data_IF_016125705283
#
_entry.id   IF_016125705283
#
_cell.length_a   1.000
_cell.length_b   1.000
_cell.length_c   1.000
_cell.angle_alpha   90.00
_cell.angle_beta   90.00
_cell.angle_gamma   90.00
#
_symmetry.space_group_name_H-M   'P 1'
#
loop_
_entity.id
_entity.type
_entity.pdbx_description
1 polymer ?
#
# COMPACT_ATOMS: atom_id res chain seq x y z
N UNK A 1 -16.15 21.95 15.90
CA UNK A 1 -17.21 21.34 15.47
C UNK A 1 -17.73 20.78 14.01
N UNK A 2 -17.07 19.72 13.30
CA UNK A 2 -16.84 19.39 12.22
C UNK A 2 -17.82 18.61 12.30
N UNK A 3 -18.29 19.48 10.67
CA UNK A 3 -19.79 19.25 9.85
C UNK A 3 -19.38 18.33 8.83
N UNK A 4 -19.90 16.82 9.17
CA UNK A 4 -19.86 15.52 8.31
C UNK A 4 -21.23 16.04 7.29
N UNK A 5 -20.50 16.50 5.86
CA UNK A 5 -21.46 16.95 4.89
C UNK A 5 -22.11 15.15 4.22
N UNK A 6 -23.38 14.66 4.41
CA UNK A 6 -23.66 13.42 3.63
C UNK A 6 -24.63 14.48 2.18
N UNK A 7 -24.31 13.75 1.14
CA UNK A 7 -24.60 13.98 -0.13
C UNK A 7 -24.86 12.24 -0.50
N UNK A 8 -26.28 12.59 -0.52
CA UNK A 8 -27.18 11.29 -1.35
C UNK A 8 -27.91 12.27 -2.26
N UNK A 9 -28.11 11.67 -3.64
CA UNK A 9 -28.85 11.86 -4.61
C UNK A 9 -28.93 11.51 -5.76
N UNK A 10 -29.00 10.17 -6.27
CA UNK A 10 -29.27 9.96 -7.60
C UNK A 10 -29.35 10.70 -8.82
N UNK A 11 -29.11 11.62 -9.48
CA UNK A 11 -29.92 11.69 -11.07
C UNK A 11 -28.74 11.27 -12.29
N UNK A 12 -29.00 10.68 -12.98
CA UNK A 12 -28.68 9.96 -13.99
C UNK A 12 -27.83 11.04 -14.84
N UNK A 13 -26.31 10.84 -15.09
CA UNK A 13 -25.70 12.30 -15.75
C UNK A 13 -24.39 11.40 -16.66
N UNK A 14 -24.76 11.43 -17.85
CA UNK A 14 -23.66 11.14 -19.03
C UNK A 14 -21.98 11.67 -18.72
N UNK A 15 -21.00 10.57 -18.76
CA UNK A 15 -19.74 10.93 -18.11
C UNK A 15 -19.01 12.10 -19.27
N UNK A 16 -19.12 13.47 -18.58
CA UNK A 16 -18.11 14.29 -19.51
C UNK A 16 -16.78 13.55 -19.41
N UNK A 17 -16.01 13.54 -20.65
CA UNK A 17 -14.49 13.04 -20.17
C UNK A 17 -14.18 14.23 -19.37
N UNK A 18 -13.58 13.76 -18.33
CA UNK A 18 -12.60 14.40 -17.70
C UNK A 18 -11.25 14.71 -17.91
N UNK A 19 -10.92 15.68 -18.72
CA UNK A 19 -9.37 16.12 -18.64
C UNK A 19 -9.04 16.45 -17.42
N UNK A 20 -9.06 15.82 -16.34
CA UNK A 20 -8.22 16.62 -14.92
C UNK A 20 -6.70 15.95 -14.93
N UNK A 21 -5.99 17.14 -14.45
CA UNK A 21 -4.28 17.29 -14.15
C UNK A 21 -4.26 15.94 -13.33
N UNK A 22 -3.80 15.64 -13.11
CA UNK A 22 -3.37 14.36 -12.35
C UNK A 22 -2.44 14.83 -10.99
N UNK A 23 -2.81 14.46 -9.82
CA UNK A 23 -2.19 14.93 -8.95
C UNK A 23 -0.56 14.00 -9.10
N UNK A 24 0.63 13.94 -9.34
CA UNK A 24 1.46 14.11 -9.37
C UNK A 24 1.46 14.95 -8.35
N UNK A 25 1.55 14.51 -6.67
CA UNK A 25 2.06 15.52 -5.64
C UNK A 25 3.60 15.86 -5.91
N UNK A 26 3.62 17.35 -6.67
CA UNK A 26 4.64 17.82 -7.00
C UNK A 26 6.02 18.18 -5.72
N UNK A 27 7.08 17.25 -5.99
CA UNK A 27 7.65 17.45 -4.34
C UNK A 27 7.65 18.50 -3.74
N UNK A 28 7.24 20.22 -4.31
CA UNK A 28 6.92 21.07 -3.73
C UNK A 28 5.11 20.80 -3.26
N UNK A 29 4.51 20.27 -3.75
CA UNK A 29 2.81 19.98 -2.93
C UNK A 29 3.24 19.16 -1.51
N UNK A 30 3.68 18.14 -1.63
CA UNK A 30 4.81 17.76 0.00
C UNK A 30 5.13 19.24 0.72
N UNK A 31 4.15 19.29 1.72
CA UNK A 31 4.74 20.14 2.29
C UNK A 31 5.80 20.55 2.28
N UNK A 32 6.39 22.22 2.24
CA UNK A 32 7.14 22.82 2.36
C UNK A 32 7.56 22.47 3.97
N UNK A 33 8.40 21.52 4.64
CA UNK A 33 8.94 20.84 5.58
C UNK A 33 8.74 21.77 6.22
N UNK A 34 7.94 22.07 7.44
CA UNK A 34 7.87 22.48 8.45
C UNK A 34 9.66 22.55 8.89
N UNK A 35 10.19 23.53 8.65
CA UNK A 35 11.45 23.42 9.45
C UNK A 35 11.70 22.70 11.00
N UNK A 36 12.07 21.63 10.98
CA UNK A 36 12.30 21.03 11.76
C UNK A 36 13.01 21.49 13.13
N UNK A 37 12.57 21.78 14.31
CA UNK A 37 12.83 23.09 15.36
C UNK A 37 14.40 22.78 15.53
N UNK A 38 14.95 23.83 15.10
CA UNK A 38 16.53 23.91 15.04
C UNK A 38 16.66 22.80 17.07
N UNK A 39 15.65 23.09 18.21
CA UNK A 39 15.88 22.75 18.99
C UNK A 39 15.54 20.48 19.36
N UNK A 40 14.96 20.55 18.08
CA UNK A 40 14.80 19.35 17.97
C UNK A 40 16.18 18.29 17.71
N UNK A 41 16.75 19.14 16.07
CA UNK A 41 17.78 18.82 15.88
C UNK A 41 18.85 18.20 16.98
N UNK A 42 19.32 19.67 17.43
CA UNK A 42 20.23 19.42 18.74
C UNK A 42 19.86 18.78 19.76
N UNK A 43 18.35 17.88 20.12
CA UNK A 43 18.07 17.19 21.06
C UNK A 43 18.51 16.18 20.60
N UNK A 44 18.10 15.53 19.07
CA UNK A 44 18.07 14.11 18.93
C UNK A 44 19.59 13.37 18.13
N UNK A 45 20.26 14.97 17.94
CA UNK A 45 21.75 14.71 18.04
C UNK A 45 22.47 14.50 19.43
N UNK A 46 22.40 15.31 20.44
CA UNK A 46 22.81 14.65 21.80
C UNK A 46 22.75 13.55 22.22
N UNK A 47 21.46 12.76 21.81
CA UNK A 47 21.26 11.03 21.99
C UNK A 47 22.09 10.37 21.19
N UNK A 48 21.81 10.55 19.56
CA UNK A 48 22.85 10.26 19.28
C UNK A 48 24.08 10.43 19.33
N UNK A 49 25.04 11.26 19.83
CA UNK A 49 26.45 11.53 19.93
C UNK A 49 26.56 10.57 20.99
N UNK A 50 25.59 10.53 22.59
CA UNK A 50 26.25 9.97 23.18
C UNK A 50 26.46 8.12 23.39
N UNK A 51 26.33 7.21 22.46
CA UNK A 51 26.10 6.12 22.00
C UNK A 51 27.26 5.28 21.28
N UNK A 52 27.34 4.26 21.60
CA UNK A 52 29.04 3.83 20.94
C UNK A 52 28.38 2.27 19.72
N UNK A 53 26.90 2.26 20.00
CA UNK A 53 26.52 1.11 18.62
C UNK A 53 25.59 1.74 17.51
N UNK A 54 26.50 2.41 16.64
CA UNK A 54 26.45 2.66 15.46
C UNK A 54 25.18 2.06 14.60
N UNK A 55 24.73 0.78 14.80
CA UNK A 55 23.97 -0.21 13.94
C UNK A 55 22.62 0.13 14.84
N UNK A 56 22.52 0.84 15.70
CA UNK A 56 21.29 1.28 16.69
C UNK A 56 20.54 2.68 15.90
N UNK A 57 21.30 3.53 15.50
CA UNK A 57 20.93 5.18 14.75
C UNK A 57 19.27 4.82 14.49
N UNK A 58 19.14 4.36 13.25
CA UNK A 58 17.92 4.04 12.68
C UNK A 58 16.73 3.37 13.99
N UNK A 59 16.87 2.54 14.45
CA UNK A 59 16.18 1.78 15.77
C UNK A 59 15.60 2.96 16.86
N UNK A 60 16.97 4.10 16.91
CA UNK A 60 16.70 4.87 17.92
C UNK A 60 16.01 6.01 17.45
N UNK A 61 16.27 6.88 15.94
CA UNK A 61 15.14 7.60 15.19
C UNK A 61 13.79 6.88 15.42
N UNK A 62 13.39 5.78 15.14
CA UNK A 62 12.12 5.30 15.08
C UNK A 62 11.47 4.88 16.48
N UNK A 63 12.34 5.16 17.10
CA UNK A 63 11.71 5.04 19.12
C UNK A 63 11.71 6.16 19.33
N UNK A 64 11.98 7.05 18.75
CA UNK A 64 12.03 8.78 19.21
C UNK A 64 10.97 9.61 18.64
N UNK A 65 10.35 8.92 17.28
CA UNK A 65 9.13 9.67 16.45
C UNK A 65 8.00 8.89 16.93
N UNK A 66 6.88 9.82 17.17
CA UNK A 66 5.81 9.29 16.92
C UNK A 66 5.26 8.73 15.90
N UNK A 67 3.65 8.12 15.24
CA UNK A 67 3.20 7.95 14.20
C UNK A 67 2.81 9.18 13.84
N UNK A 68 2.55 10.22 14.95
CA UNK A 68 1.51 11.48 14.68
C UNK A 68 2.58 12.13 13.74
N UNK A 69 4.04 12.24 13.67
CA UNK A 69 4.54 12.63 12.86
C UNK A 69 5.10 12.48 11.70
N UNK A 70 4.09 11.14 11.14
CA UNK A 70 4.53 10.84 9.69
C UNK A 70 2.81 11.65 9.10
N UNK A 71 2.36 12.04 10.10
CA UNK A 71 0.75 12.19 9.27
C UNK A 71 1.18 13.77 8.57
N UNK A 72 0.61 13.27 7.78
CA UNK A 72 0.34 15.57 7.02
C UNK A 72 -0.70 16.13 6.99
N UNK A 73 -0.24 17.38 7.38
CA UNK A 73 -1.28 18.13 7.85
C UNK A 73 -2.40 18.03 7.26
N UNK A 74 -2.79 17.80 6.22
CA UNK A 74 -4.47 17.42 5.46
C UNK A 74 -3.78 16.07 4.94
N UNK A 75 -4.58 15.34 4.61
CA UNK A 75 -5.32 13.77 4.58
C UNK A 75 -6.47 13.76 4.08
N UNK A 76 -6.66 13.20 3.00
CA UNK A 76 -7.42 12.48 2.21
C UNK A 76 -7.70 10.61 2.98
N UNK A 77 -8.95 10.56 3.78
CA UNK A 77 -9.29 9.12 4.26
C UNK A 77 -10.51 8.93 3.61
N UNK A 78 -10.23 7.69 2.98
CA UNK A 78 -11.76 6.93 2.31
C UNK A 78 -11.95 5.83 3.57
N UNK A 79 -13.54 5.93 4.21
CA UNK A 79 -13.66 4.95 4.84
C UNK A 79 -15.44 4.23 4.64
N UNK A 80 -15.29 2.90 4.69
CA UNK A 80 -16.59 1.95 4.13
C UNK A 80 -17.29 1.73 5.29
N UNK A 81 -18.89 2.05 4.66
CA UNK A 81 -19.46 1.23 5.72
C UNK A 81 -19.58 0.01 5.60
N UNK A 82 -19.92 -1.25 6.14
CA UNK A 82 -19.53 -2.55 6.10
C UNK A 82 -21.21 -3.11 5.07
N UNK A 83 -22.16 -2.51 5.07
CA UNK A 83 -23.09 -2.37 4.02
C UNK A 83 -23.40 -1.99 2.79
N UNK A 84 -21.81 -1.48 2.88
CA UNK A 84 -22.08 -0.65 1.35
C UNK A 84 -21.55 -2.10 -0.07
N UNK A 85 -22.09 -2.14 -1.42
CA UNK A 85 -21.44 -3.17 -2.27
C UNK A 85 -20.18 -2.92 -2.59
N UNK A 86 -19.72 -4.80 -2.34
CA UNK A 86 -18.21 -4.99 -2.96
C UNK A 86 -17.44 -4.02 -4.48
N UNK A 87 -18.99 -4.03 -5.06
CA UNK A 87 -18.22 -3.37 -6.61
C UNK A 87 -18.04 -1.90 -6.48
N UNK A 88 -19.14 -1.55 -5.52
CA UNK A 88 -19.31 0.05 -5.60
C UNK A 88 -17.59 0.31 -4.53
N UNK A 89 -17.36 -0.36 -3.45
CA UNK A 89 -16.38 -0.02 -2.60
C UNK A 89 -15.30 -0.36 -3.45
N UNK A 90 -14.70 -0.98 -4.38
CA UNK A 90 -13.31 -1.23 -5.02
C UNK A 90 -13.93 0.33 -6.21
N UNK A 91 -14.82 0.37 -6.92
CA UNK A 91 -14.99 1.52 -7.82
C UNK A 91 -14.48 3.21 -7.36
N UNK A 92 -15.14 2.63 -5.49
CA UNK A 92 -15.10 4.16 -4.75
C UNK A 92 -13.26 4.45 -4.50
N UNK A 93 -12.56 3.02 -4.55
CA UNK A 93 -10.78 3.03 -4.22
C UNK A 93 -10.20 3.66 -5.44
N UNK A 94 -10.78 3.19 -6.61
CA UNK A 94 -10.08 3.69 -7.93
C UNK A 94 -9.97 4.92 -7.71
N UNK A 95 -12.01 5.63 -8.20
CA UNK A 95 -12.26 7.15 -7.91
C UNK A 95 -11.47 7.85 -7.21
N UNK A 96 -11.05 7.50 -5.66
CA UNK A 96 -10.43 8.44 -5.12
C UNK A 96 -9.02 8.04 -5.35
N UNK A 97 -8.23 7.56 -5.72
CA UNK A 97 -7.02 7.04 -5.76
C UNK A 97 -6.23 6.63 -4.60
N UNK A 98 -6.89 6.19 -3.81
CA UNK A 98 -6.59 5.05 -2.55
C UNK A 98 -6.63 3.27 -2.71
N UNK A 99 -5.71 2.99 -1.83
CA UNK A 99 -5.36 1.36 -2.72
C UNK A 99 -5.98 1.02 -1.39
N UNK A 100 -6.58 1.48 0.20
CA UNK A 100 -7.35 0.54 0.43
C UNK A 100 -8.12 1.59 1.24
N UNK A 101 -9.08 1.44 2.34
CA UNK A 101 -10.28 2.08 2.88
C UNK A 101 -10.28 1.30 4.33
N UNK A 102 -10.73 1.67 5.54
CA UNK A 102 -11.08 1.13 6.28
C UNK A 102 -12.88 0.66 6.50
N UNK A 103 -12.96 -0.34 7.20
CA UNK A 103 -14.29 -0.58 7.39
C UNK A 103 -14.63 -0.47 8.78
N UNK A 104 -15.88 0.40 8.59
CA UNK A 104 -16.59 0.78 9.52
C UNK A 104 -17.88 0.05 9.70
N UNK A 105 -18.28 -0.77 11.08
CA UNK A 105 -19.65 -1.33 11.05
C UNK A 105 -20.45 -0.57 11.82
N UNK A 106 -21.62 0.04 11.21
CA UNK A 106 -22.43 0.81 11.84
C UNK A 106 -23.49 0.11 12.76
N UNK A 107 -23.66 -1.05 12.88
CA UNK A 107 -24.10 -1.70 14.07
C UNK A 107 -23.37 -1.78 15.59
N UNK A 108 -21.89 -2.81 15.24
CA UNK A 108 -20.83 -2.19 16.36
C UNK A 108 -20.61 -1.19 16.85
N UNK A 109 -20.33 -0.14 15.67
CA UNK A 109 -20.05 1.28 16.13
C UNK A 109 -18.55 0.75 16.32
N UNK A 110 -17.85 0.46 15.19
CA UNK A 110 -16.14 0.12 15.21
C UNK A 110 -15.83 0.13 14.33
N UNK A 111 -14.62 0.41 13.98
CA UNK A 111 -13.84 -0.16 13.09
C UNK A 111 -13.74 -1.71 13.11
N UNK A 112 -13.83 -2.80 12.37
CA UNK A 112 -13.88 -4.30 11.99
C UNK A 112 -12.65 -4.55 10.95
N UNK A 113 -12.15 -3.93 10.22
CA UNK A 113 -11.10 -4.45 9.38
C UNK A 113 -10.27 -3.37 8.39
N UNK A 114 -9.61 -3.71 7.01
CA UNK A 114 -9.39 -3.06 5.91
C UNK A 114 -9.60 -3.91 5.04
N UNK A 115 -10.32 -3.10 4.03
CA UNK A 115 -10.26 -3.43 2.56
C UNK A 115 -9.28 -2.86 1.58
N UNK A 116 -8.31 -4.11 1.27
CA UNK A 116 -7.33 -4.06 0.50
C UNK A 116 -7.69 -4.73 -1.24
N UNK A 117 -6.40 -4.16 -2.20
CA UNK A 117 -6.54 -4.97 -2.89
C UNK A 117 -6.74 -6.51 -3.33
N UNK A 118 -5.93 -7.20 -2.07
CA UNK A 118 -5.67 -8.37 -1.61
C UNK A 118 -6.98 -8.93 -1.39
N UNK A 119 -8.35 -8.03 -1.19
CA UNK A 119 -9.67 -8.58 -0.56
C UNK A 119 -9.94 -8.92 -2.43
N UNK A 120 -9.71 -7.85 -2.81
CA UNK A 120 -10.75 -8.21 -4.24
C UNK A 120 -9.49 -9.26 -5.16
N UNK A 121 -8.57 -9.41 -5.47
CA UNK A 121 -7.49 -10.29 -5.76
C UNK A 121 -8.59 -11.98 -5.17
N UNK A 122 -8.81 -12.42 -3.40
CA UNK A 122 -9.47 -13.48 -3.23
C UNK A 122 -10.79 -13.64 -4.05
N UNK A 123 -11.51 -11.97 -3.52
CA UNK A 123 -13.18 -12.32 -4.48
C UNK A 123 -12.86 -12.54 -5.82
N UNK A 124 -12.06 -12.17 -6.87
CA UNK A 124 -11.96 -12.39 -7.82
C UNK A 124 -12.04 -14.46 -8.45
N UNK A 125 -10.67 -14.70 -7.65
CA UNK A 125 -10.16 -16.12 -7.40
C UNK A 125 -11.43 -16.95 -6.71
N UNK A 126 -12.06 -16.11 -6.45
CA UNK A 126 -13.18 -17.41 -5.91
C UNK A 126 -14.41 -17.41 -6.47
N UNK A 127 -15.18 -16.32 -7.16
CA UNK A 127 -16.38 -16.30 -8.20
C UNK A 127 -15.99 -16.58 -9.69
N UNK A 128 -14.50 -16.45 -10.09
CA UNK A 128 -14.05 -16.48 -11.31
C UNK A 128 -14.26 -18.36 -11.65
N UNK A 129 -14.89 -18.24 -12.75
CA UNK A 129 -15.20 -19.80 -12.91
C UNK A 129 -14.83 -19.89 -14.70
N UNK A 130 -15.53 -19.13 -15.20
CA UNK A 130 -15.20 -18.92 -16.95
C UNK A 130 -15.49 -17.70 -17.43
N UNK A 131 -14.92 -17.49 -18.62
CA UNK A 131 -15.43 -15.83 -19.37
C UNK A 131 -16.66 -15.46 -19.56
N UNK A 132 -17.58 -16.59 -19.69
CA UNK A 132 -18.39 -16.56 -20.55
C UNK A 132 -19.84 -16.37 -19.22
N UNK A 133 -19.26 -16.57 -17.83
CA UNK A 133 -20.22 -16.59 -16.58
C UNK A 133 -19.79 -14.83 -16.51
N UNK A 134 -21.13 -14.30 -16.01
CA UNK A 134 -21.25 -13.01 -15.18
C UNK A 134 -20.84 -13.31 -13.58
N UNK A 135 -19.84 -13.07 -13.02
CA UNK A 135 -19.70 -12.29 -11.73
C UNK A 135 -20.78 -12.05 -10.71
N UNK A 136 -22.24 -12.21 -10.99
CA UNK A 136 -22.77 -11.35 -10.39
C UNK A 136 -23.08 -11.43 -9.01
N UNK A 137 -22.60 -12.11 -8.47
CA UNK A 137 -22.27 -11.98 -6.88
C UNK A 137 -21.28 -11.20 -6.53
N UNK A 138 -20.67 -10.76 -6.95
CA UNK A 138 -19.56 -9.82 -6.95
C UNK A 138 -20.36 -8.16 -6.86
N UNK A 139 -21.40 -8.14 -7.85
CA UNK A 139 -22.12 -7.13 -7.67
C UNK A 139 -22.77 -6.82 -6.64
N UNK A 140 -23.56 -7.78 -6.44
CA UNK A 140 -24.75 -7.83 -5.22
C UNK A 140 -24.46 -8.19 -3.87
N UNK A 141 -23.43 -8.83 -3.61
CA UNK A 141 -22.51 -8.94 -2.17
C UNK A 141 -22.09 -7.56 -1.62
N UNK A 142 -22.46 -7.38 -0.08
CA UNK A 142 -22.09 -6.42 0.93
C UNK A 142 -20.50 -7.00 1.19
N UNK A 143 -19.82 -6.07 1.48
CA UNK A 143 -18.78 -6.27 2.47
C UNK A 143 -19.20 -6.67 3.40
N UNK A 144 -19.93 -6.86 4.29
CA UNK A 144 -20.35 -8.01 5.30
C UNK A 144 -20.38 -9.30 5.27
N UNK A 145 -20.97 -9.84 4.29
CA UNK A 145 -21.37 -11.04 3.72
C UNK A 145 -20.07 -12.07 2.85
N UNK A 146 -19.31 -10.75 2.31
CA UNK A 146 -18.14 -11.22 2.01
C UNK A 146 -17.25 -11.45 3.06
N UNK A 147 -16.98 -10.99 3.95
CA UNK A 147 -16.23 -10.99 5.04
C UNK A 147 -16.58 -12.71 5.83
N UNK A 148 -18.08 -12.49 6.06
CA UNK A 148 -18.50 -13.91 6.51
C UNK A 148 -17.92 -15.33 5.87
N UNK A 149 -17.94 -14.90 4.52
CA UNK A 149 -17.37 -15.56 3.34
C UNK A 149 -15.66 -16.31 3.73
N UNK A 150 -15.17 -15.52 3.74
CA UNK A 150 -13.45 -15.68 3.90
C UNK A 150 -13.56 -15.96 5.72
N UNK A 151 -14.55 -16.82 6.47
CA UNK A 151 -14.61 -17.26 7.51
C UNK A 151 -12.80 -18.04 8.17
N UNK A 152 -12.31 -18.40 7.44
CA UNK A 152 -11.08 -18.64 7.93
C UNK A 152 -9.98 -17.76 8.40
N UNK A 153 -10.14 -16.19 8.00
CA UNK A 153 -9.62 -15.34 7.98
C UNK A 153 -9.54 -14.15 8.21
N UNK A 154 -10.77 -13.75 8.94
CA UNK A 154 -11.50 -12.85 9.81
C UNK A 154 -10.13 -13.05 10.85
N UNK A 155 -9.18 -11.85 10.64
CA UNK A 155 -7.58 -11.34 11.64
C UNK A 155 -8.77 -10.35 12.31
N UNK A 156 -8.68 -9.88 13.54
CA UNK A 156 -9.02 -8.83 14.11
C UNK A 156 -8.20 -6.81 13.50
N UNK A 157 -9.02 -6.07 13.30
CA UNK A 157 -8.12 -4.88 13.06
C UNK A 157 -6.95 -4.43 13.88
N UNK A 158 -5.52 -4.72 13.57
CA UNK A 158 -4.66 -4.24 13.79
C UNK A 158 -4.45 -2.59 13.34
N UNK A 159 -4.39 -1.95 14.72
CA UNK A 159 -4.33 -0.25 14.39
C UNK A 159 -3.12 -0.19 15.53
N UNK A 160 -2.77 0.97 15.29
CA UNK A 160 -1.64 1.95 16.37
C UNK A 160 -2.63 3.43 16.85
N UNK A 161 -1.82 3.53 17.95
CA UNK A 161 -2.39 4.77 18.30
C UNK A 161 -1.40 6.22 18.06
N UNK A 162 -1.98 7.19 17.59
CA UNK A 162 -1.26 8.23 17.13
C UNK A 162 0.43 8.57 17.93
N UNK A 163 0.65 8.10 19.34
CA UNK A 163 1.40 8.46 20.47
C UNK A 163 2.40 7.36 20.31
N UNK A 164 1.87 6.35 19.66
CA UNK A 164 2.88 4.63 19.81
C UNK A 164 4.37 5.30 18.85
N UNK A 165 5.07 5.34 19.36
CA UNK A 165 6.51 5.28 18.10
C UNK A 165 6.35 4.49 16.91
N UNK A 166 7.35 5.25 15.93
CA UNK A 166 7.64 4.66 14.46
C UNK A 166 7.62 3.03 14.57
N UNK A 167 8.61 2.99 15.84
CA UNK A 167 9.40 1.51 15.50
C UNK A 167 8.57 0.53 16.09
N UNK A 168 7.51 1.03 16.73
CA UNK A 168 6.34 -0.18 17.46
C UNK A 168 5.10 -0.27 15.89
N UNK A 169 5.16 0.54 15.04
CA UNK A 169 4.38 0.27 13.73
C UNK A 169 5.23 -0.29 13.13
N UNK A 170 6.38 -0.21 12.78
CA UNK A 170 6.95 -1.15 11.72
C UNK A 170 7.18 -2.64 12.32
N UNK A 171 7.25 -2.91 13.82
CA UNK A 171 7.12 -4.03 14.32
C UNK A 171 6.22 -4.97 14.11
N UNK A 172 4.83 -3.53 14.47
CA UNK A 172 3.82 -4.48 14.06
C UNK A 172 3.21 -4.86 12.96
N UNK A 173 3.59 -3.83 11.51
CA UNK A 173 3.59 -3.54 10.22
C UNK A 173 4.50 -5.71 9.59
N UNK A 174 5.55 -5.62 10.26
CA UNK A 174 6.52 -6.75 10.43
C UNK A 174 5.57 -8.11 10.69
N UNK A 175 5.29 -8.14 12.13
CA UNK A 175 5.00 -9.33 12.88
C UNK A 175 3.47 -9.93 12.16
N UNK A 176 2.49 -8.69 11.51
CA UNK A 176 1.48 -8.99 11.31
C UNK A 176 1.27 -9.46 9.80
N UNK A 177 2.30 -9.09 8.94
CA UNK A 177 2.83 -9.32 7.68
C UNK A 177 1.35 -8.27 7.11
N UNK A 178 1.76 -7.39 7.16
CA UNK A 178 0.69 -6.09 6.85
C UNK A 178 1.30 -5.21 5.90
N UNK A 179 0.47 -4.63 5.02
CA UNK A 179 0.90 -3.43 4.28
C UNK A 179 0.39 -1.95 4.75
N UNK A 180 -0.90 -1.97 5.56
CA UNK A 180 -1.44 -0.92 5.65
C UNK A 180 -1.74 -1.21 7.68
N UNK A 181 -1.52 -0.13 8.22
CA UNK A 181 -1.53 0.17 9.25
C UNK A 181 -2.37 1.27 9.74
N UNK A 182 -3.89 1.25 9.85
CA UNK A 182 -4.35 2.39 10.67
C UNK A 182 -4.10 3.62 11.84
N UNK A 183 -3.63 4.59 11.80
CA UNK A 183 -3.74 5.22 13.34
C UNK A 183 -4.54 5.43 13.31
N UNK A 184 -5.16 5.51 14.44
CA UNK A 184 -6.72 5.46 15.28
C UNK A 184 -6.42 5.75 16.61
N UNK A 185 -7.00 6.97 16.50
CA UNK A 185 -6.89 7.68 17.84
C UNK A 185 -8.27 7.47 18.98
N UNK A 186 -7.59 6.38 20.07
CA UNK A 186 -8.55 5.62 20.83
C UNK A 186 -9.55 7.07 21.78
N UNK A 187 -9.52 7.85 22.17
CA UNK A 187 -10.01 9.30 22.72
C UNK A 187 -10.75 9.45 22.31
N UNK A 188 -11.10 9.76 20.76
CA UNK A 188 -11.76 10.59 19.58
C UNK A 188 -12.71 9.30 19.16
N UNK A 189 -11.82 7.94 18.91
CA UNK A 189 -12.86 6.62 17.90
C UNK A 189 -11.82 6.98 16.53
N UNK A 190 -11.43 8.24 16.04
CA UNK A 190 -11.39 8.11 14.65
C UNK A 190 -10.04 7.61 14.26
N UNK A 191 -10.32 7.49 12.33
CA UNK A 191 -9.64 7.07 11.95
C UNK A 191 -8.37 8.57 11.10
N UNK A 192 -6.81 9.01 11.65
CA UNK A 192 -6.39 9.68 11.37
C UNK A 192 -5.36 9.75 10.26
N UNK A 193 -4.97 8.32 9.90
CA UNK A 193 -4.16 8.32 8.60
C UNK A 193 -3.75 6.51 8.59
N UNK A 194 -3.23 6.55 7.64
CA UNK A 194 -3.28 4.88 7.14
C UNK A 194 -1.53 5.09 6.67
N UNK A 195 -0.43 4.04 7.78
CA UNK A 195 0.51 3.94 8.08
C UNK A 195 1.43 2.80 7.00
N UNK A 196 2.25 3.24 5.99
CA UNK A 196 2.61 2.11 5.05
C UNK A 196 4.58 2.46 4.93
N UNK A 197 4.44 1.31 4.36
CA UNK A 197 6.27 0.71 4.57
C UNK A 197 7.33 1.89 3.54
N UNK A 198 6.16 2.54 2.16
CA UNK A 198 6.72 3.46 1.73
C UNK A 198 6.85 4.90 2.23
N UNK A 199 5.76 5.18 3.22
CA UNK A 199 5.75 6.36 4.07
C UNK A 199 6.81 6.58 4.67
N UNK A 200 6.98 5.52 5.83
CA UNK A 200 8.11 5.46 6.93
C UNK A 200 9.55 5.25 6.50
N UNK A 201 9.67 4.76 4.89
CA UNK A 201 10.88 5.01 4.35
C UNK A 201 11.53 6.42 3.98
N UNK A 202 10.21 6.68 3.52
CA UNK A 202 10.05 8.41 2.96
C UNK A 202 10.81 9.43 4.21
N UNK A 203 10.03 8.80 5.24
CA UNK A 203 10.10 9.67 6.31
C UNK A 203 11.81 9.80 6.77
N UNK A 204 12.44 8.66 7.52
CA UNK A 204 13.72 8.18 7.47
C UNK A 204 14.45 9.28 5.82
N UNK A 205 14.21 9.03 4.85
CA UNK A 205 15.10 9.86 3.94
C UNK A 205 14.83 11.50 3.95
N UNK A 206 14.08 11.92 4.59
CA UNK A 206 13.72 13.48 5.35
C UNK A 206 15.16 13.82 5.85
N UNK A 207 15.37 12.72 7.09
CA UNK A 207 16.42 13.12 7.57
C UNK A 207 17.78 11.95 7.59
N UNK A 208 18.06 11.68 6.28
CA UNK A 208 18.99 10.88 6.50
C UNK A 208 20.63 11.58 6.28
N UNK A 209 20.51 12.72 6.13
CA UNK A 209 21.69 13.52 5.50
C UNK A 209 21.68 14.06 6.74
N UNK A 210 21.36 14.09 7.97
CA UNK A 210 21.29 15.11 9.21
C UNK A 210 21.36 14.01 10.40
N UNK A 211 21.39 12.56 9.98
CA UNK A 211 21.70 11.24 10.77
C UNK A 211 23.03 11.30 10.62
N UNK A 212 23.96 10.38 11.42
CA UNK A 212 24.77 9.45 11.05
C UNK A 212 24.38 8.24 10.41
N UNK A 213 25.09 8.08 9.45
CA UNK A 213 25.10 7.12 8.57
C UNK A 213 25.96 5.44 9.40
N UNK A 214 25.22 4.72 9.55
CA UNK A 214 25.80 3.30 9.99
C UNK A 214 26.35 3.05 8.92
N UNK A 215 27.87 1.79 9.42
CA UNK A 215 28.44 1.51 8.55
C UNK A 215 28.06 0.70 7.30
N UNK A 216 26.75 -0.15 8.23
CA UNK A 216 25.78 -1.28 7.27
C UNK A 216 25.38 -0.19 6.09
N UNK A 217 25.40 0.83 5.77
CA UNK A 217 24.66 1.43 4.55
C UNK A 217 25.27 1.51 3.54
N UNK A 218 26.86 1.11 3.88
CA UNK A 218 28.01 1.13 2.44
C UNK A 218 28.31 -0.11 2.28
N UNK A 219 27.62 -0.82 2.99
CA UNK A 219 27.56 -2.28 2.62
C UNK A 219 26.63 -2.92 1.35
N UNK A 220 26.85 -4.12 0.66
CA UNK A 220 26.50 -4.66 -0.67
C UNK A 220 25.25 -5.00 -0.31
N UNK A 221 23.91 -5.16 -1.32
CA UNK A 221 22.79 -6.19 -0.56
C UNK A 221 23.35 -7.41 -0.54
N UNK A 222 24.13 -7.88 -1.64
CA UNK A 222 24.54 -9.30 -1.28
C UNK A 222 25.86 -9.70 -0.14
N UNK A 223 26.24 -8.56 0.33
CA UNK A 223 26.98 -8.58 2.05
C UNK A 223 25.90 -8.83 3.36
N UNK A 224 24.74 -7.89 3.39
CA UNK A 224 23.73 -8.26 4.00
C UNK A 224 22.64 -9.00 3.99
N UNK A 225 22.77 -9.43 2.53
CA UNK A 225 21.67 -10.30 2.45
C UNK A 225 20.17 -10.22 2.10
N UNK A 226 19.76 -8.92 1.68
CA UNK A 226 18.65 -8.15 2.14
C UNK A 226 18.19 -8.62 0.59
N UNK A 227 17.13 -8.89 0.70
CA UNK A 227 16.29 -9.36 -0.35
C UNK A 227 16.10 -11.03 0.08
N UNK A 228 14.97 -11.47 -0.92
CA UNK A 228 14.86 -12.96 -1.88
C UNK A 228 15.69 -13.31 -2.75
N UNK A 229 16.32 -14.41 -2.89
CA UNK A 229 17.44 -15.06 -4.14
C UNK A 229 16.88 -16.02 -5.03
N UNK A 230 16.13 -17.05 -3.72
CA UNK A 230 15.90 -18.45 -4.62
C UNK A 230 14.02 -18.00 -4.23
N UNK A 231 13.97 -19.16 -5.02
CA UNK A 231 12.30 -19.47 -5.24
C UNK A 231 11.50 -18.19 -5.59
N UNK A 232 11.63 -17.69 -6.45
CA UNK A 232 11.41 -16.24 -6.54
C UNK A 232 10.22 -16.78 -7.55
N UNK A 233 8.85 -16.62 -7.36
CA UNK A 233 7.46 -16.70 -8.14
C UNK A 233 7.63 -15.75 -9.37
N UNK A 234 7.70 -16.18 -10.79
CA UNK A 234 7.94 -15.58 -11.71
C UNK A 234 6.74 -15.50 -12.30
N UNK A 235 6.28 -14.93 -14.11
CA UNK A 235 5.27 -15.45 -14.44
C UNK A 235 5.94 -15.02 -15.94
N UNK A 236 5.03 -15.60 -16.90
CA UNK A 236 5.47 -15.78 -18.51
C UNK A 236 4.27 -14.58 -19.06
N UNK A 237 4.93 -13.75 -19.83
CA UNK A 237 3.59 -12.58 -20.52
C UNK A 237 2.31 -13.32 -20.76
N UNK A 238 2.31 -14.41 -21.76
CA UNK A 238 0.89 -15.32 -22.21
C UNK A 238 0.30 -15.61 -21.10
N UNK A 239 0.94 -15.95 -19.53
CA UNK A 239 0.26 -16.23 -18.35
C UNK A 239 -1.41 -15.45 -18.51
N UNK A 240 -2.41 -16.44 -17.84
CA UNK A 240 -3.05 -15.74 -17.85
C UNK A 240 -3.62 -14.67 -16.37
N UNK A 241 -4.21 -13.50 -16.26
CA UNK A 241 -4.78 -13.00 -15.09
C UNK A 241 -5.08 -13.89 -13.88
N UNK A 242 -6.06 -14.83 -13.85
CA UNK A 242 -6.54 -16.19 -13.11
C UNK A 242 -5.20 -16.51 -12.72
N UNK A 243 -4.26 -16.96 -13.40
CA UNK A 243 -3.25 -17.69 -12.69
C UNK A 243 -1.93 -16.83 -11.60
N UNK A 244 -1.92 -15.94 -12.38
CA UNK A 244 -1.10 -14.43 -11.62
C UNK A 244 -1.61 -14.37 -10.12
N UNK A 245 -3.80 -14.55 -9.99
CA UNK A 245 -4.54 -14.00 -9.12
C UNK A 245 -4.08 -15.55 -8.40
N UNK A 246 -3.93 -16.68 -8.30
CA UNK A 246 -3.93 -17.40 -7.76
C UNK A 246 -1.92 -17.44 -7.05
N UNK A 247 -1.13 -16.76 -8.04
CA UNK A 247 -0.12 -16.85 -7.63
C UNK A 247 0.21 -16.17 -6.20
N UNK A 248 -0.52 -14.81 -6.48
CA UNK A 248 -0.70 -13.77 -5.22
C UNK A 248 -0.91 -14.02 -3.97
N UNK A 249 -2.00 -15.27 -4.26
CA UNK A 249 -2.46 -15.37 -3.15
C UNK A 249 -1.98 -16.82 -2.13
N UNK A 250 -1.41 -17.86 -2.93
CA UNK A 250 -0.34 -19.06 -2.71
C UNK A 250 0.99 -18.77 -2.14
N UNK A 251 1.50 -17.57 -2.67
CA UNK A 251 2.68 -17.13 -2.54
C UNK A 251 2.70 -15.67 -1.67
N UNK A 252 1.85 -15.44 -1.17
CA UNK A 252 1.79 -13.87 -0.68
C UNK A 252 2.68 -13.04 -1.13
N UNK A 253 2.49 -13.03 -2.44
CA UNK A 253 3.75 -11.87 -2.85
C UNK A 253 2.78 -10.64 -3.17
N UNK A 254 3.53 -9.66 -3.76
CA UNK A 254 2.86 -8.37 -4.27
C UNK A 254 2.77 -8.37 -5.47
N UNK A 255 3.85 -8.62 -6.27
CA UNK A 255 4.65 -8.58 -7.96
C UNK A 255 5.12 -9.32 -7.61
N UNK A 256 4.71 -9.77 -9.36
CA UNK A 256 5.26 -11.18 -10.33
C UNK A 256 6.15 -10.59 -11.35
N UNK A 257 7.75 -10.87 -11.20
CA UNK A 257 8.64 -10.52 -12.27
C UNK A 257 8.00 -11.15 -13.65
N UNK A 258 7.52 -10.75 -14.29
CA UNK A 258 7.83 -11.38 -15.78
C UNK A 258 8.93 -11.66 -16.55
N UNK A 259 9.05 -12.94 -17.21
CA UNK A 259 10.31 -12.85 -17.78
C UNK A 259 10.25 -13.47 -18.66
N UNK A 260 10.60 -13.99 -20.33
CA UNK A 260 10.97 -14.39 -21.49
C UNK A 260 11.48 -15.66 -21.46
N UNK A 261 11.71 -16.54 -22.42
CA UNK A 261 11.94 -18.20 -22.27
C UNK A 261 13.53 -18.55 -21.96
N UNK A 262 14.15 -17.25 -21.90
CA UNK A 262 15.29 -17.23 -21.62
C UNK A 262 15.52 -16.89 -20.30
N UNK A 263 14.42 -16.47 -19.44
CA UNK A 263 14.63 -15.80 -18.06
C UNK A 263 15.10 -14.48 -17.43
N UNK A 264 15.03 -13.58 -18.74
CA UNK A 264 15.34 -12.59 -19.10
C UNK A 264 14.01 -11.53 -18.16
N UNK A 265 14.10 -10.59 -17.29
CA UNK A 265 12.98 -9.86 -16.96
C UNK A 265 12.57 -8.44 -17.83
N UNK A 266 11.27 -9.00 -18.64
CA UNK A 266 10.63 -8.26 -19.45
C UNK A 266 9.77 -7.04 -18.84
N UNK A 267 8.97 -7.60 -18.18
CA UNK A 267 8.22 -6.46 -17.05
C UNK A 267 7.32 -7.15 -15.85
N UNK A 268 6.86 -6.36 -15.01
CA UNK A 268 6.73 -6.81 -13.53
C UNK A 268 4.64 -6.88 -13.88
N UNK A 269 3.99 -7.46 -12.87
CA UNK A 269 2.59 -7.06 -12.68
C UNK A 269 1.93 -7.35 -11.32
N UNK A 270 1.87 -6.43 -10.82
CA UNK A 270 1.55 -6.27 -9.06
C UNK A 270 0.26 -6.38 -8.77
N UNK A 271 -0.38 -6.47 -7.97
CA UNK A 271 -1.06 -6.54 -6.99
C UNK A 271 -2.21 -5.04 -7.10
N UNK A 272 -1.33 -4.02 -7.53
CA UNK A 272 -1.70 -2.95 -8.09
C UNK A 272 -2.66 -3.16 -9.05
N UNK A 273 -1.98 -3.45 -10.26
CA UNK A 273 -2.61 -3.34 -11.71
C UNK A 273 -3.95 -4.59 -11.41
N UNK A 274 -4.57 -5.37 -10.74
CA UNK A 274 -5.25 -5.79 -11.18
C UNK A 274 -6.81 -4.99 -10.16
N UNK A 275 -6.47 -3.98 -9.60
CA UNK A 275 -7.40 -2.71 -9.22
C UNK A 275 -7.79 -1.86 -10.69
N UNK A 276 -7.43 -1.73 -11.69
CA UNK A 276 -7.78 -1.39 -13.01
C UNK A 276 -8.57 -2.27 -13.37
N UNK A 277 -8.62 -3.48 -13.63
CA UNK A 277 -9.84 -4.24 -13.78
C UNK A 277 -11.43 -3.90 -13.24
N UNK A 278 -11.24 -3.16 -11.66
CA UNK A 278 -12.64 -2.79 -11.36
C UNK A 278 -12.88 -1.30 -12.08
N UNK A 279 -11.52 -0.56 -12.39
CA UNK A 279 -12.21 0.46 -13.04
C UNK A 279 -13.05 0.46 -14.27
N UNK A 280 -12.34 -0.38 -15.22
CA UNK A 280 -12.37 -0.65 -16.39
C UNK A 280 -13.67 -1.58 -16.97
N UNK A 281 -14.24 -2.33 -15.67
CA UNK A 281 -15.36 -3.69 -15.52
C UNK A 281 -14.62 -4.68 -16.43
N UNK A 282 -13.44 -4.81 -16.02
CA UNK A 282 -12.48 -5.90 -17.53
C UNK A 282 -12.38 -7.67 -16.60
N UNK A 283 -12.89 -7.43 -15.49
CA UNK A 283 -12.83 -8.37 -14.59
C UNK A 283 -13.77 -9.76 -15.07
N UNK A 284 -14.49 -9.48 -15.73
CA UNK A 284 -15.41 -10.48 -16.24
C UNK A 284 -14.89 -11.87 -16.92
N UNK A 285 -13.40 -11.32 -17.89
CA UNK A 285 -12.67 -12.14 -18.60
C UNK A 285 -10.94 -12.55 -17.83
N UNK A 286 -10.93 -13.33 -17.04
CA UNK A 286 -9.20 -12.81 -16.56
C UNK A 286 -8.77 -13.99 -17.25
N UNK A 287 -9.20 -14.36 -17.99
CA UNK A 287 -7.82 -15.67 -19.11
C UNK A 287 -7.15 -14.90 -19.80
N UNK A 288 -7.03 -13.47 -20.44
CA UNK A 288 -6.73 -12.55 -20.97
C UNK A 288 -5.12 -12.77 -20.02
N UNK A 289 -4.34 -12.43 -21.01
CA UNK A 289 -2.72 -12.38 -20.89
C UNK A 289 -2.15 -11.70 -19.80
N UNK A 290 -0.85 -11.61 -18.92
CA UNK A 290 -0.72 -10.13 -18.64
C UNK A 290 -0.09 -9.43 -19.25
N UNK A 291 0.62 -9.79 -20.43
CA UNK A 291 0.69 -8.75 -21.19
C UNK A 291 -0.04 -8.14 -21.92
N UNK A 292 -1.37 -8.42 -22.37
CA UNK A 292 -2.46 -7.47 -22.70
C UNK A 292 -3.04 -6.80 -21.35
N UNK A 293 -3.11 -7.32 -20.62
CA UNK A 293 -3.35 -6.81 -19.04
C UNK A 293 -2.68 -5.33 -18.70
N UNK A 294 -1.39 -5.56 -19.18
CA UNK A 294 -0.32 -4.43 -19.21
C UNK A 294 -0.35 -3.15 -20.11
N UNK A 295 -1.32 -3.34 -20.92
CA UNK A 295 -1.19 -2.51 -22.34
C UNK A 295 -2.22 -1.34 -21.44
N UNK A 296 -3.21 -1.82 -20.87
CA UNK A 296 -4.13 -1.09 -19.85
C UNK A 296 -3.60 0.07 -18.68
N UNK A 297 -1.89 -0.13 -18.49
CA UNK A 297 -1.32 1.16 -17.52
C UNK A 297 -1.77 2.16 -18.31
N UNK A 298 -1.80 3.30 -17.53
CA UNK A 298 -1.64 4.78 -17.73
C UNK A 298 -0.37 4.92 -18.86
N UNK A 299 -0.17 5.90 -19.05
CA UNK A 299 1.24 6.80 -20.15
C UNK A 299 2.27 6.67 -18.88
N UNK A 300 2.00 6.68 -17.26
CA UNK A 300 3.16 7.26 -16.67
C UNK A 300 3.82 6.25 -16.01
N UNK A 301 3.72 5.15 -16.62
CA UNK A 301 4.72 3.58 -16.08
C UNK A 301 5.86 3.95 -16.12
N UNK A 302 6.69 4.43 -15.12
CA UNK A 302 7.96 5.19 -15.05
C UNK A 302 9.18 3.38 -15.78
N UNK A 303 8.42 2.06 -15.57
CA UNK A 303 9.27 0.87 -15.62
C UNK A 303 9.34 0.18 -14.95
N UNK A 304 10.19 -0.80 -14.71
CA UNK A 304 10.95 -1.75 -13.74
C UNK A 304 11.79 -1.20 -13.53
N UNK A 305 11.73 -0.68 -12.14
CA UNK A 305 13.03 -0.52 -11.22
C UNK A 305 13.76 -1.67 -10.95
N UNK A 306 15.00 -1.59 -10.92
CA UNK A 306 16.14 -2.81 -11.09
C UNK A 306 17.00 -2.50 -9.81
N UNK A 307 18.01 -3.46 -9.72
CA UNK A 307 18.94 -3.29 -9.17
C UNK A 307 19.88 -4.44 -8.95
N UNK A 308 21.33 -4.49 -8.76
CA UNK A 308 22.21 -4.91 -8.58
C UNK A 308 22.71 -5.34 -7.87
N UNK A 309 22.96 -7.01 -7.31
CA UNK A 309 23.39 -7.11 -5.83
C UNK A 309 24.87 -6.55 -5.19
N UNK A 310 25.78 -6.12 -6.08
CA UNK A 310 26.96 -5.48 -5.35
C UNK A 310 26.40 -3.79 -5.60
N UNK A 311 25.31 -3.15 -5.66
CA UNK A 311 24.89 -2.02 -5.60
C UNK A 311 24.56 -1.61 -3.62
N UNK A 312 25.04 -0.49 -3.40
CA UNK A 312 25.01 -0.43 -1.80
C UNK A 312 23.78 -0.28 -1.45
N UNK A 313 23.33 -0.62 -0.22
CA UNK A 313 21.79 -0.39 0.78
C UNK A 313 21.66 1.54 0.50
N UNK A 314 22.12 1.88 0.86
CA UNK A 314 22.05 3.55 0.56
C UNK A 314 21.47 3.87 -0.95
N UNK A 315 22.24 3.82 -2.07
CA UNK A 315 21.62 3.69 -3.00
C UNK A 315 20.70 3.28 -3.40
N UNK A 316 20.21 1.84 -3.04
CA UNK A 316 19.05 1.06 -3.33
C UNK A 316 17.38 1.66 -2.53
N UNK A 317 17.91 2.33 -1.33
CA UNK A 317 16.79 2.82 -0.11
C UNK A 317 16.46 4.37 -1.05
N UNK A 318 17.91 4.98 -1.59
CA UNK A 318 17.63 6.13 -2.37
C UNK A 318 16.42 5.98 -3.31
N UNK A 319 16.67 5.11 -4.38
CA UNK A 319 15.70 4.80 -5.34
C UNK A 319 14.41 4.71 -4.57
N UNK A 320 14.09 3.52 -4.28
CA UNK A 320 12.96 3.21 -3.52
C UNK A 320 12.43 4.50 -3.40
N UNK A 321 12.79 5.26 -2.38
CA UNK A 321 12.23 6.52 -1.93
C UNK A 321 11.62 8.02 -3.17
N UNK A 322 12.63 7.68 -3.88
CA UNK A 322 12.10 8.62 -4.95
C UNK A 322 11.39 8.15 -6.18
N UNK A 323 11.06 6.75 -6.45
CA UNK A 323 10.28 6.26 -7.26
C UNK A 323 8.12 6.34 -5.96
#
# INVERSE_FOLDING_TARGET
>A
MIRLHYYSNSVALRLPLIEEEEEVYRIDEIKEFEAVDTAWKETLAQILLQEEDESQIFVKFFKFHKCYDLIPTSAKLVVFDTQLLVKKAFFALVYNGVRAAPLWDSTQQKFVGMLTITDFIKILQMYYTSPTVTMEELEEHKLDTWRNVLQDNVKELVSIEPDASLYDAIKTLIHNRIHRLPVIDHETGNVLYILTHKRILRFLFLYINDLPKPSYMHKTLEELRIGTFSNIETAEPDTSIILALRKFVERRVSALPMVDEEGRLVDIFAKFDVINLAAEKTYNNLDVSLKTANEHRNEWFEGVHKCKPTETLYTIMERIVRA
#
